data_IF_628929151468
#
_entry.id   IF_628929151468
#
_cell.length_a   1.000
_cell.length_b   1.000
_cell.length_c   1.000
_cell.angle_alpha   90.00
_cell.angle_beta   90.00
_cell.angle_gamma   90.00
#
_symmetry.space_group_name_H-M   'P 1'
#
loop_
_entity.id
_entity.type
_entity.pdbx_description
1 polymer ?
#
# COMPACT_ATOMS: atom_id res chain seq x y z
N UNK A 1 -13.74 1.10 -23.93
CA UNK A 1 -13.01 2.03 -22.52
C UNK A 1 -13.39 3.25 -22.69
N UNK A 2 -14.33 4.17 -21.78
CA UNK A 2 -15.09 5.22 -21.80
C UNK A 2 -14.13 6.19 -20.88
N UNK A 3 -13.30 7.01 -21.23
CA UNK A 3 -12.85 7.86 -20.43
C UNK A 3 -12.78 9.32 -20.52
N UNK A 4 -12.37 10.47 -19.17
CA UNK A 4 -12.27 11.42 -19.58
C UNK A 4 -10.93 11.96 -20.11
N UNK A 5 -10.81 12.54 -21.16
CA UNK A 5 -9.19 12.71 -21.77
C UNK A 5 -8.43 13.81 -21.17
N UNK A 6 -7.83 13.83 -20.02
CA UNK A 6 -6.81 15.24 -19.90
C UNK A 6 -5.68 15.46 -20.25
N UNK A 7 -5.48 16.62 -20.20
CA UNK A 7 -4.31 17.34 -20.80
C UNK A 7 -2.91 16.91 -19.52
N UNK A 8 -1.64 17.07 -20.28
CA UNK A 8 -0.84 16.80 -19.07
C UNK A 8 -1.01 17.61 -17.99
N UNK A 9 -1.25 19.65 -18.07
CA UNK A 9 -1.41 20.34 -17.19
C UNK A 9 -2.89 19.93 -15.97
N UNK A 10 -4.03 19.47 -16.98
CA UNK A 10 -4.89 18.71 -15.54
C UNK A 10 -4.82 17.47 -14.67
N UNK A 11 -3.93 16.65 -15.61
CA UNK A 11 -3.50 15.56 -15.05
C UNK A 11 -2.80 16.26 -13.72
N UNK A 12 -1.50 17.14 -13.89
CA UNK A 12 -0.50 17.58 -12.87
C UNK A 12 -1.85 18.58 -11.85
N UNK A 13 -2.50 19.31 -12.10
CA UNK A 13 -3.76 19.87 -11.49
C UNK A 13 -4.73 18.91 -10.65
N UNK A 14 -4.68 17.92 -10.98
CA UNK A 14 -5.47 16.78 -10.13
C UNK A 14 -4.33 16.30 -9.26
N UNK A 15 -3.50 16.02 -9.75
CA UNK A 15 -2.51 14.98 -8.67
C UNK A 15 -1.85 16.02 -7.78
N UNK A 16 -1.63 17.21 -8.05
CA UNK A 16 -1.79 18.20 -6.71
C UNK A 16 -2.39 17.86 -5.66
N UNK A 17 -3.74 17.33 -5.56
CA UNK A 17 -4.88 17.29 -5.11
C UNK A 17 -5.12 15.92 -4.19
N UNK A 18 -3.98 15.04 -4.72
CA UNK A 18 -4.14 14.08 -4.09
C UNK A 18 -4.04 13.29 -2.76
N UNK A 19 -4.77 12.88 -1.83
CA UNK A 19 -4.86 12.88 -0.70
C UNK A 19 -4.38 11.72 -0.21
N UNK A 20 -3.82 11.35 0.92
CA UNK A 20 -3.19 9.84 1.29
C UNK A 20 -4.66 10.07 2.19
N UNK A 21 -5.26 8.29 2.23
CA UNK A 21 -6.22 8.11 3.06
C UNK A 21 -5.17 6.98 4.22
N UNK A 22 -5.10 7.53 5.86
CA UNK A 22 -4.58 6.67 6.32
C UNK A 22 -6.00 5.74 7.29
N UNK A 23 -5.70 4.39 7.33
CA UNK A 23 -6.78 3.44 8.14
C UNK A 23 -6.80 4.27 9.63
N UNK A 24 -7.33 4.23 10.43
CA UNK A 24 -7.96 4.74 11.52
C UNK A 24 -7.16 3.99 12.66
N UNK A 25 -7.09 2.48 12.19
CA UNK A 25 -6.30 1.70 13.31
C UNK A 25 -4.95 1.80 13.14
N UNK A 26 -4.07 2.44 11.95
CA UNK A 26 -3.05 2.58 12.07
C UNK A 26 -2.03 3.99 12.86
N UNK A 27 -1.76 3.49 14.13
CA UNK A 27 -1.28 4.47 15.07
C UNK A 27 0.44 4.94 14.79
N UNK A 28 0.98 3.80 14.65
CA UNK A 28 2.48 3.93 14.87
C UNK A 28 3.19 4.46 13.20
N UNK A 29 2.53 5.14 13.02
CA UNK A 29 2.93 5.77 11.42
C UNK A 29 4.05 7.58 11.66
N UNK A 30 4.32 8.12 12.73
CA UNK A 30 4.76 8.47 13.11
C UNK A 30 6.10 9.98 11.77
N UNK A 31 6.31 8.99 11.31
CA UNK A 31 7.97 8.93 10.19
C UNK A 31 7.25 9.22 9.19
N UNK A 32 5.86 8.65 8.90
CA UNK A 32 5.51 8.53 7.55
C UNK A 32 4.43 10.00 7.72
N UNK A 33 3.54 10.46 8.20
CA UNK A 33 3.05 11.10 8.81
C UNK A 33 4.04 13.02 8.81
N UNK A 34 5.32 12.37 9.16
CA UNK A 34 6.09 13.42 9.28
C UNK A 34 6.90 13.78 7.70
N UNK A 35 6.90 12.58 7.12
CA UNK A 35 7.35 13.03 5.46
C UNK A 35 6.02 13.63 4.71
N UNK A 36 4.80 13.14 4.96
CA UNK A 36 3.73 13.74 4.02
C UNK A 36 3.45 15.57 4.78
N UNK A 37 3.97 15.91 5.81
CA UNK A 37 3.31 17.22 6.50
C UNK A 37 4.66 17.74 5.25
N UNK A 38 5.93 17.21 5.70
CA UNK A 38 7.33 18.02 4.95
C UNK A 38 7.07 18.15 3.59
N UNK A 39 6.06 17.29 3.08
CA UNK A 39 5.87 17.63 0.94
C UNK A 39 4.49 18.44 1.28
N UNK A 40 4.00 18.51 2.89
CA UNK A 40 2.90 19.61 2.48
C UNK A 40 1.15 18.64 1.40
N UNK A 41 1.90 17.26 2.02
CA UNK A 41 0.65 16.31 1.12
C UNK A 41 -0.72 16.04 2.51
N UNK A 42 -2.05 16.64 1.34
CA UNK A 42 -3.20 16.07 2.36
C UNK A 42 -3.39 14.77 2.85
N UNK A 43 -3.38 15.17 3.71
CA UNK A 43 -3.77 13.47 5.01
C UNK A 43 -5.78 13.55 5.04
N UNK A 44 -6.20 12.65 4.93
CA UNK A 44 -7.56 12.17 5.72
C UNK A 44 -7.18 10.64 5.86
N UNK A 45 -7.87 10.89 7.83
CA UNK A 45 -7.87 9.63 8.50
C UNK A 45 -9.27 9.01 7.94
N UNK A 46 -9.36 7.50 7.99
CA UNK A 46 -10.79 6.89 7.74
C UNK A 46 -10.44 6.12 7.75
N UNK A 47 -11.58 5.10 8.40
CA UNK A 47 -11.47 3.11 8.32
C UNK A 47 -11.63 3.01 7.11
N UNK A 48 -10.71 2.01 6.59
CA UNK A 48 -10.34 1.43 5.66
C UNK A 48 -10.91 -0.43 5.42
N UNK A 49 -11.39 -0.38 4.72
CA UNK A 49 -11.80 -2.42 4.47
C UNK A 49 -10.76 -3.45 4.90
N UNK A 50 -9.42 -2.84 4.26
CA UNK A 50 -8.09 -3.41 4.14
C UNK A 50 -7.00 -2.69 4.02
N UNK A 51 -6.01 -3.03 4.22
CA UNK A 51 -4.50 -2.33 4.53
C UNK A 51 -4.74 -0.72 5.22
N UNK A 52 -3.38 -0.63 5.51
CA UNK A 52 -2.98 0.81 6.20
C UNK A 52 -3.28 2.03 5.62
N UNK A 53 -2.96 1.78 4.57
CA UNK A 53 -2.99 3.48 3.80
C UNK A 53 -3.57 3.03 2.26
N UNK A 54 -4.34 3.91 1.62
CA UNK A 54 -4.98 4.35 0.18
C UNK A 54 -4.51 5.78 -0.08
N UNK A 55 -5.19 6.02 -1.38
CA UNK A 55 -5.56 7.19 -2.07
C UNK A 55 -6.92 7.92 -2.42
N UNK A 56 -7.15 9.12 -2.29
CA UNK A 56 -8.78 9.96 -3.02
C UNK A 56 -7.97 10.62 -3.83
N UNK A 57 -8.89 11.46 -4.95
CA UNK A 57 -8.78 12.52 -5.72
C UNK A 57 -9.83 13.38 -5.26
N UNK A 58 -10.13 14.44 -4.35
CA UNK A 58 -10.91 15.11 -3.95
C UNK A 58 -12.15 15.72 -5.41
N UNK A 59 -13.51 16.04 -5.81
CA UNK A 59 -14.14 16.51 -6.22
C UNK A 59 -13.92 17.64 -6.71
N UNK A 60 -13.46 18.13 -7.96
CA UNK A 60 -12.78 19.15 -8.91
C UNK A 60 -14.23 19.14 -9.63
N UNK A 61 -15.42 19.83 -9.79
CA UNK A 61 -16.30 19.89 -10.90
C UNK A 61 -15.92 21.08 -12.10
N UNK A 62 -14.60 21.57 -11.91
CA UNK A 62 -13.78 22.50 -13.19
C UNK A 62 -13.36 21.61 -14.18
N UNK A 63 -13.04 20.69 -13.57
CA UNK A 63 -12.40 19.42 -14.21
C UNK A 63 -13.09 18.25 -14.22
N UNK A 64 -14.28 17.98 -13.96
CA UNK A 64 -15.26 17.26 -14.24
C UNK A 64 -15.46 16.30 -13.59
N UNK A 65 -14.88 16.08 -12.13
CA UNK A 65 -14.43 15.26 -11.08
C UNK A 65 -15.74 15.77 -10.22
N UNK A 66 -17.25 15.06 -10.37
CA UNK A 66 -18.13 15.47 -9.24
C UNK A 66 -18.03 14.67 -8.40
N UNK A 67 -17.49 13.95 -7.72
CA UNK A 67 -17.39 13.26 -6.71
C UNK A 67 -15.75 12.88 -6.08
N UNK A 68 -15.50 12.50 -4.61
CA UNK A 68 -14.26 11.88 -4.28
C UNK A 68 -14.08 10.54 -5.04
N UNK A 69 -13.30 10.63 -5.76
CA UNK A 69 -12.33 9.06 -6.64
C UNK A 69 -11.36 8.60 -5.36
N UNK A 70 -12.07 7.15 -4.45
CA UNK A 70 -11.43 6.79 -4.55
C UNK A 70 -10.79 5.59 -5.47
N UNK A 71 -9.36 5.14 -4.85
CA UNK A 71 -8.45 4.40 -5.80
C UNK A 71 -8.72 3.07 -5.41
N UNK A 72 -9.18 2.14 -6.17
CA UNK A 72 -8.67 0.71 -5.70
C UNK A 72 -7.24 -0.20 -5.33
N UNK A 73 -6.47 0.69 -4.36
CA UNK A 73 -5.24 0.53 -4.55
C UNK A 73 -4.82 0.88 -2.86
N UNK A 74 -4.20 -0.34 -2.16
CA UNK A 74 -3.83 -0.04 -0.89
C UNK A 74 -2.85 -0.38 -0.35
N UNK A 75 -2.07 -0.28 0.54
CA UNK A 75 -1.06 -0.52 0.66
C UNK A 75 -0.77 -0.82 2.53
N UNK A 76 -0.38 -2.49 2.78
CA UNK A 76 -0.18 -2.94 3.92
C UNK A 76 0.77 -2.51 4.47
N UNK A 77 1.11 -2.12 5.69
CA UNK A 77 2.91 -1.63 6.66
C UNK A 77 2.70 -3.02 7.14
N UNK A 78 4.04 -3.93 7.44
CA UNK A 78 4.72 -4.19 7.94
C UNK A 78 6.24 -4.28 8.98
N UNK A 79 6.27 -4.31 10.35
CA UNK A 79 7.93 -3.14 10.54
C UNK A 79 8.57 -4.83 10.13
N UNK A 80 8.67 -5.67 9.65
CA UNK A 80 9.78 -6.94 9.63
C UNK A 80 9.24 -8.11 9.40
N UNK A 81 10.33 -8.73 9.19
CA UNK A 81 9.77 -10.49 9.29
C UNK A 81 9.25 -11.08 10.19
N UNK A 82 9.46 -10.44 11.57
CA UNK A 82 9.26 -11.17 12.58
C UNK A 82 7.42 -10.56 12.78
N UNK A 83 7.45 -9.84 11.74
CA UNK A 83 5.52 -9.43 12.30
C UNK A 83 4.77 -10.43 10.91
N UNK A 84 5.49 -10.35 10.26
CA UNK A 84 4.75 -11.54 9.18
C UNK A 84 4.94 -13.33 9.34
N UNK A 85 5.92 -13.30 9.76
CA UNK A 85 6.11 -14.74 10.36
C UNK A 85 5.14 -15.10 11.55
N UNK A 86 5.07 -13.86 12.42
CA UNK A 86 3.90 -14.42 13.46
C UNK A 86 2.40 -13.89 13.12
N UNK A 87 2.15 -13.15 11.97
CA UNK A 87 1.29 -13.45 11.21
C UNK A 87 0.96 -14.56 10.95
N UNK A 88 1.54 -15.30 9.93
CA UNK A 88 1.77 -17.02 9.36
C UNK A 88 1.64 -18.14 10.47
N UNK A 89 1.40 -17.99 12.14
CA UNK A 89 1.55 -18.77 12.66
C UNK A 89 0.09 -19.54 12.64
N UNK A 90 -0.28 -20.82 13.72
CA UNK A 90 -1.43 -21.30 13.20
C UNK A 90 -2.48 -20.74 13.69
N UNK A 91 -2.41 -20.02 14.41
CA UNK A 91 -3.86 -19.12 15.31
C UNK A 91 -4.34 -17.84 14.59
N UNK A 92 -3.19 -17.10 13.79
CA UNK A 92 -3.18 -15.54 13.25
C UNK A 92 -3.36 -16.00 11.81
N UNK A 93 -2.74 -17.11 11.10
CA UNK A 93 -3.15 -17.14 9.59
C UNK A 93 -4.11 -16.59 8.94
N UNK A 94 -5.35 -16.95 9.78
CA UNK A 94 -6.63 -16.79 8.87
C UNK A 94 -6.90 -15.18 8.82
N UNK A 95 -6.60 -14.81 10.22
CA UNK A 95 -6.77 -13.48 9.75
C UNK A 95 -5.78 -12.52 8.85
N UNK A 96 -4.57 -13.04 8.65
CA UNK A 96 -3.96 -12.65 7.23
C UNK A 96 -4.24 -13.28 6.13
N UNK A 97 -4.94 -14.21 5.95
CA UNK A 97 -5.54 -14.40 4.46
C UNK A 97 -6.75 -13.85 4.25
N UNK A 98 -7.45 -13.86 5.11
CA UNK A 98 -9.08 -13.00 4.87
C UNK A 98 -8.27 -11.34 4.54
N UNK A 99 -7.23 -11.33 4.70
CA UNK A 99 -7.13 -9.64 4.42
C UNK A 99 -7.12 -9.97 3.18
N UNK A 100 -5.57 -10.42 2.58
CA UNK A 100 -5.37 -10.81 1.20
C UNK A 100 -6.56 -11.39 0.57
N UNK A 101 -7.81 -11.82 0.46
CA UNK A 101 -8.49 -11.97 0.12
C UNK A 101 -9.41 -10.75 0.05
N UNK A 102 -9.53 -9.99 1.19
CA UNK A 102 -10.64 -8.84 1.09
C UNK A 102 -9.97 -8.09 -0.15
N UNK A 103 -8.46 -7.97 -0.02
CA UNK A 103 -7.78 -6.99 -1.11
C UNK A 103 -7.94 -7.53 -2.55
N UNK A 104 -8.46 -8.77 -2.87
CA UNK A 104 -8.62 -9.19 -4.46
C UNK A 104 -9.41 -8.01 -4.91
N UNK A 105 -8.81 -8.18 -6.14
CA UNK A 105 -9.35 -7.36 -7.25
C UNK A 105 -8.97 -5.68 -7.31
N UNK A 106 -7.71 -5.33 -5.89
CA UNK A 106 -7.06 -4.03 -5.49
C UNK A 106 -5.98 -4.14 -6.16
N UNK A 107 -5.15 -2.88 -6.35
CA UNK A 107 -3.70 -3.28 -6.47
C UNK A 107 -3.48 -3.36 -4.78
N UNK A 108 -2.73 -4.29 -4.71
CA UNK A 108 -2.19 -4.42 -3.20
C UNK A 108 -0.91 -4.96 -3.02
N UNK A 109 0.07 -4.29 -1.53
CA UNK A 109 0.93 -4.45 -1.70
C UNK A 109 1.34 -4.21 -0.48
N UNK A 110 2.63 -5.11 0.34
CA UNK A 110 3.12 -5.01 1.56
C UNK A 110 4.50 -4.65 1.52
N UNK A 111 4.40 -3.19 2.23
CA UNK A 111 5.17 -2.39 2.67
C UNK A 111 6.21 -3.04 3.84
N UNK A 112 7.36 -3.22 3.77
CA UNK A 112 8.11 -3.66 4.89
C UNK A 112 9.29 -3.40 5.17
N UNK A 113 9.55 -2.73 6.66
CA UNK A 113 10.32 -1.58 7.14
C UNK A 113 11.53 -2.35 7.61
N UNK A 114 12.09 -3.13 6.76
CA UNK A 114 13.11 -4.31 6.65
C UNK A 114 14.13 -4.17 5.56
N UNK A 115 15.39 -3.24 5.18
CA UNK A 115 15.56 -3.47 3.47
C UNK A 115 16.43 -4.72 3.50
N UNK A 116 16.93 -5.71 4.42
CA UNK A 116 17.91 -6.76 4.67
C UNK A 116 16.40 -7.93 4.17
N UNK A 117 15.90 -7.76 4.09
CA UNK A 117 14.70 -8.81 4.22
C UNK A 117 15.07 -10.03 3.66
N UNK A 118 15.22 -10.73 2.49
CA UNK A 118 15.78 -11.41 1.60
C UNK A 118 16.57 -12.11 2.08
N UNK A 119 17.55 -11.78 2.74
CA UNK A 119 18.64 -12.16 3.64
C UNK A 119 18.65 -12.48 5.06
N UNK A 120 17.95 -12.20 5.15
CA UNK A 120 17.13 -12.08 6.68
C UNK A 120 16.41 -13.47 7.04
N UNK A 121 15.73 -13.53 5.65
CA UNK A 121 14.89 -15.02 5.70
C UNK A 121 15.39 -15.93 5.01
N UNK A 122 16.60 -15.66 4.12
CA UNK A 122 17.33 -16.65 4.15
C UNK A 122 18.43 -17.67 5.42
N UNK A 123 18.64 -16.39 6.28
CA UNK A 123 19.64 -16.87 6.75
C UNK A 123 18.54 -17.45 8.27
N UNK A 124 17.57 -17.14 8.12
CA UNK A 124 16.59 -17.55 9.57
C UNK A 124 17.19 -16.70 10.83
N UNK A 125 17.16 -15.32 10.09
CA UNK A 125 17.55 -14.27 10.72
C UNK A 125 16.12 -13.72 11.92
N UNK A 126 15.32 -14.81 12.27
CA UNK A 126 13.95 -13.80 12.85
C UNK A 126 13.56 -14.47 14.08
N UNK A 127 12.76 -14.02 15.30
CA UNK A 127 12.63 -15.13 16.24
C UNK A 127 11.91 -16.44 15.70
N UNK A 128 10.83 -16.33 14.81
CA UNK A 128 10.26 -17.61 14.89
C UNK A 128 10.97 -19.25 14.32
N UNK A 129 10.62 -20.20 14.69
CA UNK A 129 11.40 -21.58 14.24
C UNK A 129 10.77 -21.87 12.86
N UNK A 130 9.87 -21.24 11.86
CA UNK A 130 10.04 -21.38 10.67
C UNK A 130 11.15 -21.71 10.12
N UNK A 131 10.83 -22.54 9.22
CA UNK A 131 12.33 -23.22 8.16
C UNK A 131 11.95 -22.10 7.18
N UNK A 132 13.46 -21.14 6.80
CA UNK A 132 14.14 -20.29 6.09
C UNK A 132 13.50 -21.15 4.27
N UNK A 133 13.87 -22.07 3.88
CA UNK A 133 13.05 -23.18 2.71
C UNK A 133 11.45 -22.62 2.85
N UNK A 134 11.53 -23.28 3.84
CA UNK A 134 9.81 -23.05 4.01
C UNK A 134 8.55 -21.74 3.95
N UNK A 135 9.52 -20.70 4.58
CA UNK A 135 9.03 -19.31 4.84
C UNK A 135 8.81 -19.03 3.49
N UNK A 136 10.01 -18.56 2.58
CA UNK A 136 10.69 -18.27 1.41
C UNK A 136 9.07 -18.95 0.53
N UNK A 137 8.99 -20.24 0.32
CA UNK A 137 7.97 -20.99 -0.65
C UNK A 137 6.92 -20.39 -0.27
N UNK A 138 6.11 -20.62 0.95
CA UNK A 138 5.10 -19.88 1.74
C UNK A 138 5.08 -18.40 0.58
N UNK A 139 5.89 -17.61 1.00
CA UNK A 139 5.65 -16.53 0.63
C UNK A 139 5.07 -15.88 -0.67
N UNK A 140 5.96 -16.83 -1.71
CA UNK A 140 6.31 -17.27 -2.96
C UNK A 140 4.91 -17.52 -3.54
N UNK A 141 4.33 -18.30 -2.81
CA UNK A 141 2.71 -19.22 -2.99
C UNK A 141 1.81 -18.21 -2.39
N UNK A 142 1.99 -17.68 -1.55
CA UNK A 142 0.79 -16.04 -1.51
C UNK A 142 0.38 -15.33 -2.20
N UNK A 143 1.84 -14.99 -3.03
CA UNK A 143 1.98 -13.51 -3.85
C UNK A 143 1.52 -14.36 -5.37
N UNK A 144 2.12 -15.67 -5.68
CA UNK A 144 1.41 -15.96 -6.81
C UNK A 144 0.04 -16.18 -6.84
N UNK A 145 -0.55 -16.61 -5.50
CA UNK A 145 -2.31 -17.23 -5.40
C UNK A 145 -3.28 -16.00 -5.04
N UNK A 146 -2.42 -14.60 -4.42
CA UNK A 146 -3.58 -13.87 -3.59
C UNK A 146 -2.84 -12.64 -4.99
N UNK A 147 -2.22 -12.61 -5.83
CA UNK A 147 -1.37 -11.66 -6.78
C UNK A 147 -0.82 -10.13 -6.36
N UNK A 148 -0.36 -9.85 -5.13
CA UNK A 148 -0.24 -8.98 -4.47
C UNK A 148 1.89 -9.01 -4.23
N UNK A 149 2.75 -7.63 -3.96
CA UNK A 149 3.89 -7.63 -3.79
C UNK A 149 4.09 -8.03 -2.33
N UNK A 150 5.50 -7.95 -2.12
CA UNK A 150 6.37 -7.70 -0.84
C UNK A 150 7.00 -6.82 -1.37
N UNK A 151 7.29 -5.47 -0.80
CA UNK A 151 8.05 -4.38 -0.98
C UNK A 151 9.26 -4.52 0.44
N UNK A 152 10.12 -4.54 0.57
CA UNK A 152 11.22 -4.20 1.51
C UNK A 152 11.87 -2.67 1.59
N UNK A 153 11.92 -2.01 2.46
CA UNK A 153 12.80 -0.71 2.48
C UNK A 153 13.17 -0.31 3.92
N UNK A 154 13.75 0.38 3.97
CA UNK A 154 13.88 1.69 5.26
C UNK A 154 13.14 2.27 5.48
N UNK A 155 13.26 2.31 6.95
CA UNK A 155 11.65 2.41 7.99
C UNK A 155 11.45 4.35 7.14
N UNK A 156 12.34 4.94 6.61
CA UNK A 156 12.59 6.38 6.71
C UNK A 156 12.29 6.60 4.92
N UNK A 157 12.02 4.97 4.17
CA UNK A 157 11.48 5.43 3.19
C UNK A 157 10.06 5.13 2.63
N UNK A 158 9.54 4.35 3.97
CA UNK A 158 7.78 4.34 3.80
C UNK A 158 7.20 5.49 3.61
N UNK A 159 7.31 6.36 3.90
CA UNK A 159 6.26 7.47 3.39
C UNK A 159 6.79 8.06 2.15
N UNK A 160 7.99 8.51 1.53
CA UNK A 160 8.52 8.60 0.44
C UNK A 160 7.84 7.64 -0.63
N UNK A 161 7.76 6.21 -0.71
CA UNK A 161 6.90 4.85 -1.63
C UNK A 161 5.78 5.24 -1.31
N UNK A 162 5.04 5.39 -0.75
CA UNK A 162 3.41 5.46 0.12
C UNK A 162 3.10 6.34 -0.95
N UNK A 163 3.71 7.62 -1.23
CA UNK A 163 3.27 8.62 -1.65
C UNK A 163 3.83 8.70 -3.50
N UNK A 164 4.92 7.73 -3.39
CA UNK A 164 5.17 7.85 -5.13
C UNK A 164 4.27 7.02 -5.69
N UNK A 165 4.13 5.70 -5.09
CA UNK A 165 3.47 4.70 -5.64
C UNK A 165 2.27 5.33 -5.71
N UNK A 166 1.20 5.83 -4.93
CA UNK A 166 0.12 6.03 -5.29
C UNK A 166 -0.11 7.38 -6.24
N UNK A 167 0.96 8.57 -6.17
CA UNK A 167 0.63 9.31 -7.09
C UNK A 167 0.91 8.68 -8.64
N UNK A 168 1.80 7.84 -8.80
CA UNK A 168 2.23 7.35 -10.37
C UNK A 168 0.97 6.07 -10.77
N UNK A 169 0.46 5.45 -9.75
CA UNK A 169 -1.06 4.86 -10.08
C UNK A 169 -1.75 5.63 -10.60
N UNK A 170 -2.06 6.55 -9.61
CA UNK A 170 -2.91 7.79 -10.48
C UNK A 170 -3.07 8.17 -11.59
N UNK A 171 -2.01 9.13 -12.12
CA UNK A 171 -1.51 9.19 -12.98
C UNK A 171 -1.58 8.63 -14.03
N UNK A 172 -1.15 6.84 -14.41
CA UNK A 172 -1.34 6.00 -14.73
C UNK A 172 -3.23 6.02 -15.32
N UNK A 173 -4.01 5.39 -13.83
CA UNK A 173 -5.48 5.67 -13.69
C UNK A 173 -5.74 7.10 -15.00
N UNK A 174 -5.37 8.36 -14.81
CA UNK A 174 -6.25 9.77 -15.45
C UNK A 174 -5.71 9.12 -16.83
N UNK A 175 -4.86 8.70 -17.23
CA UNK A 175 -4.19 8.37 -18.68
C UNK A 175 -4.84 7.72 -19.62
N UNK A 176 -4.95 6.21 -18.85
CA UNK A 176 -5.61 5.05 -19.42
C UNK A 176 -7.29 5.50 -19.11
N UNK A 177 -7.82 5.80 -18.45
CA UNK A 177 -8.89 5.50 -18.26
C UNK A 177 -8.79 4.41 -17.00
N UNK A 178 -10.22 4.75 -15.47
CA UNK A 178 -10.50 3.43 -15.12
C UNK A 178 -10.98 2.12 -15.99
N UNK A 179 -10.29 1.05 -15.03
CA UNK A 179 -11.55 -0.20 -15.83
C UNK A 179 -12.71 -0.22 -15.15
#
# INVERSE_FOLDING_TARGET
MIHYKYTDKEIEAILKTLTIVIDTREKVNGHVLKYLQQKSIPVKIQKLDHGDYGCMIPANPELGIQRDLYMNTFIERKNGVDEITGNLQKDTQHAFINELIRAQGSRFVLFVEEPDFDEKIAKGDYRSKYDPKALKGRLESLKAKYNFEIVPMSKQMIGHNILHRFYYQARHFLKTGMF
#
